data_IF_158299700558
#
_entry.id   IF_158299700558
#
_cell.length_a   1.000
_cell.length_b   1.000
_cell.length_c   1.000
_cell.angle_alpha   90.00
_cell.angle_beta   90.00
_cell.angle_gamma   90.00
#
_symmetry.space_group_name_H-M   'P 1'
#
loop_
_entity.id
_entity.type
_entity.pdbx_description
1 polymer ?
#
# COMPACT_ATOMS: atom_id res chain seq x y z
N UNK A 1 -12.45 -14.17 20.10
CA UNK A 1 -11.95 -14.00 18.70
C UNK A 1 -12.12 -12.48 18.61
N UNK A 2 -12.82 -11.55 18.59
CA UNK A 2 -12.81 -9.69 18.57
C UNK A 2 -11.49 -9.29 18.64
N UNK A 3 -10.68 -9.88 19.73
CA UNK A 3 -9.33 -9.18 20.45
C UNK A 3 -8.36 -9.69 19.42
N UNK A 4 -8.33 -11.20 18.84
CA UNK A 4 -7.59 -11.56 17.76
C UNK A 4 -7.49 -10.44 16.68
N UNK A 5 -8.88 -10.38 16.28
CA UNK A 5 -8.95 -9.54 14.62
C UNK A 5 -8.63 -8.06 14.91
N UNK A 6 -8.30 -7.48 15.72
CA UNK A 6 -8.20 -6.20 16.40
C UNK A 6 -6.73 -6.00 16.30
N UNK A 7 -5.49 -7.35 16.83
CA UNK A 7 -4.11 -7.64 17.07
C UNK A 7 -3.73 -7.79 15.51
N UNK A 8 -4.85 -8.63 14.55
CA UNK A 8 -4.08 -8.53 13.91
C UNK A 8 -4.13 -7.61 12.70
N UNK A 9 -5.56 -6.64 12.98
CA UNK A 9 -5.13 -5.41 12.39
C UNK A 9 -3.95 -4.45 12.52
N UNK A 10 -3.49 -4.83 14.11
CA UNK A 10 -2.40 -3.71 14.03
C UNK A 10 -1.63 -4.19 13.57
N UNK A 11 -0.84 -5.69 13.82
CA UNK A 11 0.29 -6.18 12.83
C UNK A 11 0.08 -6.03 11.61
N UNK A 12 -1.01 -6.26 10.84
CA UNK A 12 -1.16 -5.91 9.86
C UNK A 12 -0.50 -4.27 9.11
N UNK A 13 -0.81 -3.30 10.21
CA UNK A 13 -0.65 -1.72 9.87
C UNK A 13 0.64 -1.77 10.32
N UNK A 14 1.57 -2.30 10.62
CA UNK A 14 2.92 -2.72 11.46
C UNK A 14 3.33 -2.77 9.87
N UNK A 15 3.03 -3.93 9.76
CA UNK A 15 4.09 -4.60 8.23
C UNK A 15 3.66 -3.78 6.93
N UNK A 16 2.48 -3.58 6.99
CA UNK A 16 2.07 -2.55 5.82
C UNK A 16 3.27 -1.52 5.53
N UNK A 17 2.96 -0.74 7.11
CA UNK A 17 3.92 0.66 7.49
C UNK A 17 5.11 0.61 6.73
N UNK A 18 6.23 -0.55 7.30
CA UNK A 18 6.80 -1.06 7.07
C UNK A 18 7.64 -1.69 6.33
N UNK A 19 7.08 -2.33 5.17
CA UNK A 19 7.38 -3.57 4.32
C UNK A 19 8.76 -2.39 3.14
N UNK A 20 8.59 -1.40 3.24
CA UNK A 20 9.09 -0.15 2.26
C UNK A 20 10.47 0.02 2.77
N UNK A 21 10.61 -0.40 4.17
CA UNK A 21 12.05 0.41 5.01
C UNK A 21 12.90 -0.17 4.39
N UNK A 22 13.14 -1.80 3.97
CA UNK A 22 14.16 -2.44 3.22
C UNK A 22 14.47 -1.86 1.83
N UNK A 23 13.59 -1.06 1.16
CA UNK A 23 13.72 -0.49 -0.16
C UNK A 23 14.91 0.52 0.06
N UNK A 24 14.19 1.07 1.04
CA UNK A 24 15.00 2.87 1.16
C UNK A 24 16.35 2.73 2.12
N UNK A 25 16.77 1.35 2.32
CA UNK A 25 17.88 0.97 3.18
C UNK A 25 19.22 0.62 2.52
N UNK A 26 18.26 -0.25 0.80
CA UNK A 26 19.14 -0.71 0.10
C UNK A 26 19.94 0.59 -0.62
N UNK A 27 19.19 2.02 -0.84
CA UNK A 27 20.09 3.05 -1.44
C UNK A 27 20.38 3.10 -2.56
N UNK A 28 20.91 1.68 -3.41
CA UNK A 28 21.51 1.77 -4.82
C UNK A 28 20.56 0.79 -5.56
N UNK A 29 19.17 0.40 -5.23
CA UNK A 29 18.96 -0.69 -6.32
C UNK A 29 18.17 -0.38 -7.53
N UNK A 30 18.46 -1.10 -8.15
CA UNK A 30 17.57 -1.01 -10.10
C UNK A 30 16.20 -0.96 -9.33
N UNK A 31 15.22 -0.21 -9.12
CA UNK A 31 13.67 -0.29 -8.91
C UNK A 31 13.16 -1.41 -9.38
N UNK A 32 13.14 -2.02 -10.57
CA UNK A 32 12.74 -3.09 -11.74
C UNK A 32 13.29 -4.54 -11.03
N UNK A 33 14.49 -4.10 -10.85
CA UNK A 33 15.13 -5.58 -9.97
C UNK A 33 14.87 -5.76 -8.65
N UNK A 34 14.34 -4.43 -7.44
CA UNK A 34 13.96 -4.53 -6.49
C UNK A 34 12.29 -4.81 -6.56
N UNK A 35 11.34 -4.29 -6.99
CA UNK A 35 10.46 -5.04 -7.64
C UNK A 35 10.08 -6.48 -8.04
N UNK A 36 11.07 -7.07 -8.59
CA UNK A 36 10.62 -8.40 -9.04
C UNK A 36 11.28 -9.52 -7.88
N UNK A 37 12.52 -8.74 -7.50
CA UNK A 37 12.72 -9.76 -6.13
C UNK A 37 11.73 -9.65 -4.84
N UNK A 38 11.07 -8.44 -4.63
CA UNK A 38 9.99 -8.43 -3.54
C UNK A 38 9.09 -8.98 -3.97
N UNK A 39 8.46 -9.52 -5.53
CA UNK A 39 7.44 -9.83 -5.95
C UNK A 39 7.78 -11.47 -5.87
N UNK A 40 8.92 -11.55 -6.04
CA UNK A 40 9.62 -13.22 -5.79
C UNK A 40 9.51 -13.25 -4.24
N UNK A 41 9.77 -12.84 -3.51
CA UNK A 41 9.78 -12.68 -2.15
C UNK A 41 8.26 -12.79 -1.45
N UNK A 42 7.08 -12.04 -2.33
CA UNK A 42 5.23 -12.38 -2.14
C UNK A 42 5.19 -13.85 -2.63
N UNK A 43 5.64 -13.87 -3.77
CA UNK A 43 5.22 -15.66 -4.54
C UNK A 43 5.39 -16.50 -3.73
N UNK A 44 7.31 -16.67 -2.88
CA UNK A 44 7.14 -17.78 -2.09
C UNK A 44 7.36 -17.98 -0.91
N UNK A 45 7.20 -16.73 -0.17
CA UNK A 45 6.22 -16.96 1.17
C UNK A 45 4.16 -17.37 1.16
N UNK A 46 4.20 -16.69 -0.03
CA UNK A 46 2.36 -16.58 -0.41
C UNK A 46 2.09 -18.45 -0.36
N UNK A 47 3.06 -19.15 -1.66
CA UNK A 47 3.03 -20.60 -1.65
C UNK A 47 3.11 -21.45 -0.33
N UNK A 48 4.42 -21.05 0.38
CA UNK A 48 4.84 -21.54 1.72
C UNK A 48 3.21 -21.43 2.95
N UNK A 49 2.49 -20.10 2.89
CA UNK A 49 1.80 -20.33 3.61
C UNK A 49 0.43 -20.82 3.15
N UNK A 50 0.27 -20.67 1.66
CA UNK A 50 -0.79 -21.36 1.31
C UNK A 50 -1.07 -23.43 1.49
N UNK A 51 0.53 -22.98 1.59
CA UNK A 51 0.78 -24.97 2.34
C UNK A 51 0.56 -25.14 3.31
N UNK A 52 0.95 -24.46 4.22
CA UNK A 52 0.99 -24.44 5.69
C UNK A 52 -0.18 -24.68 6.04
N UNK A 53 -1.42 -23.40 6.00
CA UNK A 53 -2.32 -23.28 6.26
C UNK A 53 -3.77 -23.61 5.45
N UNK A 54 -3.28 -24.55 4.56
CA UNK A 54 -4.38 -25.30 4.00
C UNK A 54 -5.35 -24.47 2.63
N UNK A 55 -4.57 -22.85 2.44
CA UNK A 55 -5.24 -22.06 1.44
C UNK A 55 -5.51 -22.88 -0.32
N UNK A 56 -6.58 -22.78 -0.75
CA UNK A 56 -6.40 -23.36 -2.25
C UNK A 56 -5.73 -22.60 -3.24
N UNK A 57 -4.54 -23.78 -3.56
CA UNK A 57 -3.60 -22.99 -4.98
C UNK A 57 -4.51 -22.94 -6.24
N UNK A 58 -5.53 -22.19 -5.92
CA UNK A 58 -6.78 -21.92 -7.36
C UNK A 58 -5.90 -20.98 -8.21
N UNK A 59 -6.04 -20.69 -9.43
CA UNK A 59 -5.47 -19.95 -10.15
C UNK A 59 -6.74 -19.10 -10.32
N UNK A 60 -7.54 -18.58 -9.55
CA UNK A 60 -8.72 -17.34 -10.22
C UNK A 60 -8.34 -15.75 -10.76
N UNK A 61 -9.12 -15.61 -11.93
CA UNK A 61 -8.33 -14.34 -12.29
C UNK A 61 -8.47 -13.15 -11.75
N UNK A 62 -9.11 -13.02 -11.10
CA UNK A 62 -10.15 -12.04 -9.87
C UNK A 62 -8.52 -12.04 -9.14
N UNK A 63 -8.29 -12.81 -8.27
CA UNK A 63 -7.16 -12.93 -7.50
C UNK A 63 -5.63 -12.44 -8.21
N UNK A 64 -5.93 -12.70 -9.66
CA UNK A 64 -4.25 -12.30 -10.55
C UNK A 64 -4.25 -11.41 -11.15
N UNK A 65 -5.58 -10.97 -11.21
CA UNK A 65 -6.09 -9.34 -11.65
C UNK A 65 -5.64 -8.45 -10.46
N UNK A 66 -6.11 -9.02 -9.72
CA UNK A 66 -5.74 -8.03 -7.83
C UNK A 66 -4.10 -7.71 -7.79
N UNK A 67 -3.79 -9.21 -8.04
CA UNK A 67 -1.89 -9.02 -8.20
C UNK A 67 -1.40 -8.45 -8.61
N UNK A 68 -1.70 -8.58 -10.12
CA UNK A 68 -0.87 -7.75 -11.49
C UNK A 68 -1.44 -6.14 -11.16
N UNK A 69 -2.30 -5.72 -10.30
CA UNK A 69 -2.76 -4.24 -10.19
C UNK A 69 -2.23 -3.58 -8.99
N UNK A 70 -1.69 -4.72 -7.97
CA UNK A 70 -0.91 -4.50 -6.65
C UNK A 70 0.41 -4.18 -7.34
N UNK A 71 1.40 -5.16 -8.15
CA UNK A 71 2.35 -5.37 -8.37
C UNK A 71 3.14 -3.92 -9.30
N UNK A 72 1.67 -3.44 -10.54
CA UNK A 72 1.52 -2.51 -11.25
C UNK A 72 1.93 -1.04 -10.48
N UNK A 73 0.93 -0.87 -9.35
CA UNK A 73 1.23 -0.10 -8.46
C UNK A 73 2.22 0.19 -7.41
N UNK A 74 2.85 -0.57 -7.20
CA UNK A 74 4.06 -0.78 -5.80
C UNK A 74 5.02 -0.48 -7.31
N UNK A 75 5.46 -0.36 -8.62
CA UNK A 75 6.23 -0.86 -9.54
C UNK A 75 6.43 1.18 -9.15
N UNK A 76 5.28 2.06 -10.04
CA UNK A 76 5.31 2.85 -9.58
C UNK A 76 5.41 3.93 -8.56
N UNK A 77 4.52 3.11 -6.80
CA UNK A 77 5.04 4.00 -5.79
C UNK A 77 6.86 3.80 -5.10
N UNK A 78 7.29 2.66 -5.97
CA UNK A 78 8.90 2.86 -6.03
C UNK A 78 9.55 4.17 -6.45
N UNK A 79 9.02 4.62 -7.80
CA UNK A 79 9.26 5.75 -8.42
C UNK A 79 8.87 6.94 -7.14
N UNK A 80 7.62 7.23 -7.01
CA UNK A 80 7.57 8.31 -6.11
C UNK A 80 8.22 7.72 -4.61
N UNK A 81 8.31 6.86 -3.73
CA UNK A 81 8.86 6.86 -2.35
C UNK A 81 10.45 7.59 -3.00
N UNK A 82 11.18 7.03 -4.04
CA UNK A 82 12.55 7.23 -4.06
C UNK A 82 12.92 8.51 -4.75
N UNK A 83 11.49 9.50 -4.80
CA UNK A 83 12.01 10.68 -5.39
C UNK A 83 11.57 11.59 -4.33
N UNK A 84 10.33 11.49 -3.07
CA UNK A 84 9.63 12.17 -2.32
C UNK A 84 10.06 11.69 -0.70
N UNK A 85 10.23 10.24 -1.01
CA UNK A 85 10.55 9.93 0.72
C UNK A 85 9.57 9.38 1.08
N UNK A 86 9.78 8.54 1.94
CA UNK A 86 8.35 7.55 2.78
C UNK A 86 7.56 8.94 3.28
N UNK A 87 8.00 10.00 4.33
CA UNK A 87 7.28 10.44 4.84
C UNK A 87 6.16 11.38 4.07
N UNK A 88 6.68 11.61 2.97
CA UNK A 88 5.67 12.58 2.30
C UNK A 88 4.83 11.38 0.83
N UNK A 89 5.57 10.66 0.43
CA UNK A 89 4.85 9.88 -0.86
C UNK A 89 3.56 8.78 -0.22
N UNK A 90 4.21 8.01 0.48
CA UNK A 90 3.33 7.46 1.74
C UNK A 90 1.87 7.73 1.79
N UNK A 91 1.66 8.64 2.68
CA UNK A 91 0.64 9.61 2.60
C UNK A 91 -0.28 10.04 1.77
N UNK A 92 0.20 10.36 0.94
CA UNK A 92 -0.59 11.01 -0.47
C UNK A 92 -0.81 9.47 -1.51
N UNK A 93 0.09 8.88 -0.89
CA UNK A 93 -0.65 7.54 -2.06
C UNK A 93 -1.51 7.02 -1.39
N UNK A 94 -1.93 6.56 -0.09
CA UNK A 94 -2.70 6.01 0.75
C UNK A 94 -4.08 7.04 0.44
N UNK A 95 -3.65 8.35 0.88
CA UNK A 95 -5.33 8.32 0.44
C UNK A 95 -6.17 8.70 -0.87
N UNK A 96 -4.66 8.49 -1.90
CA UNK A 96 -5.49 8.46 -3.15
C UNK A 96 -6.20 7.00 -3.66
N UNK A 97 -5.53 5.80 -3.07
CA UNK A 97 -6.13 4.24 -2.59
C UNK A 97 -7.64 4.83 -2.52
N UNK A 98 -7.89 5.30 -1.38
CA UNK A 98 -9.06 5.59 -0.70
C UNK A 98 -9.97 6.47 -1.30
N UNK A 99 -9.64 7.64 -1.85
CA UNK A 99 -10.55 7.98 -2.92
C UNK A 99 -10.47 7.56 -4.04
N UNK A 100 -10.04 6.66 -5.04
CA UNK A 100 -10.41 6.05 -5.66
C UNK A 100 -11.20 4.85 -5.42
N UNK A 101 -10.65 3.98 -4.31
CA UNK A 101 -11.40 2.77 -3.97
C UNK A 101 -13.22 3.14 -3.69
N UNK A 102 -13.48 4.97 -2.90
CA UNK A 102 -14.74 5.08 -2.92
C UNK A 102 -15.53 5.58 -4.16
N UNK A 103 -14.66 5.78 -5.26
CA UNK A 103 -15.35 6.39 -6.49
C UNK A 103 -15.69 5.34 -7.15
N UNK A 104 -14.61 3.80 -7.26
CA UNK A 104 -15.21 2.96 -7.77
C UNK A 104 -16.28 1.73 -7.39
N UNK A 105 -16.06 2.03 -5.49
CA UNK A 105 -17.40 1.78 -5.09
C UNK A 105 -18.92 2.37 -5.59
N UNK A 106 -18.85 3.52 -5.71
CA UNK A 106 -19.96 4.39 -6.38
C UNK A 106 -20.14 4.27 -7.53
N UNK A 107 -19.19 4.01 -8.50
CA UNK A 107 -19.59 4.32 -9.96
C UNK A 107 -19.41 2.61 -10.80
N UNK A 108 -19.20 1.91 -9.99
CA UNK A 108 -18.95 0.43 -10.56
C UNK A 108 -20.08 -0.01 -10.01
N UNK A 109 -19.95 -0.26 -8.09
CA UNK A 109 -21.34 -0.98 -7.82
C UNK A 109 -22.20 -0.45 -7.25
N UNK A 110 -22.75 1.24 -7.57
CA UNK A 110 -23.58 1.49 -7.37
C UNK A 110 -23.56 1.85 -5.54
N UNK A 111 -22.67 2.08 -5.00
CA UNK A 111 -22.63 1.86 -3.21
C UNK A 111 -22.73 3.55 -3.07
N UNK A 112 -23.23 4.14 -3.39
CA UNK A 112 -23.61 5.50 -2.82
C UNK A 112 -24.06 5.28 -1.49
N UNK A 113 -23.56 5.38 -0.76
CA UNK A 113 -23.40 5.35 0.99
C UNK A 113 -24.72 6.52 1.07
N UNK A 114 -25.38 6.82 2.11
CA UNK A 114 -26.40 7.90 1.83
C UNK A 114 -25.60 8.81 2.62
N UNK A 115 -24.02 9.27 3.06
CA UNK A 115 -23.65 10.17 3.41
C UNK A 115 -23.16 11.11 2.50
N UNK A 116 -23.47 11.23 1.43
CA UNK A 116 -22.50 11.88 0.02
C UNK A 116 -22.20 13.14 1.02
N UNK A 117 -22.44 13.77 2.19
CA UNK A 117 -21.99 15.32 2.32
C UNK A 117 -20.56 14.75 3.57
N UNK A 118 -20.74 13.63 3.80
CA UNK A 118 -20.13 13.14 4.96
C UNK A 118 -18.57 12.60 3.86
N UNK A 119 -19.44 12.21 2.50
CA UNK A 119 -18.15 11.88 1.60
C UNK A 119 -17.25 13.04 1.44
N UNK A 120 -17.86 13.48 0.79
CA UNK A 120 -17.67 14.85 0.60
C UNK A 120 -16.25 15.94 1.76
N UNK A 121 -16.75 15.67 2.79
CA UNK A 121 -15.93 16.11 3.74
C UNK A 121 -14.64 15.23 4.42
N UNK A 122 -15.01 13.93 4.19
CA UNK A 122 -13.45 12.86 4.13
C UNK A 122 -12.86 13.34 2.97
N UNK A 123 -13.13 13.43 2.09
CA UNK A 123 -12.46 13.65 0.76
C UNK A 123 -11.40 15.47 0.84
N UNK A 124 -12.47 15.97 1.40
CA UNK A 124 -11.86 17.33 1.42
C UNK A 124 -10.41 17.57 2.46
N UNK A 125 -10.69 16.74 3.91
CA UNK A 125 -9.85 16.51 4.91
C UNK A 125 -8.98 15.71 4.01
N UNK A 126 -8.83 14.68 3.58
CA UNK A 126 -7.93 14.17 2.95
C UNK A 126 -6.73 15.07 1.91
N UNK A 127 -7.54 15.75 0.84
CA UNK A 127 -7.15 16.49 0.44
C UNK A 127 -6.38 17.99 1.06
N UNK A 128 -7.03 18.38 2.17
CA UNK A 128 -6.31 19.27 3.14
C UNK A 128 -5.28 18.92 3.23
N UNK A 129 -5.17 17.37 4.20
CA UNK A 129 -4.05 16.87 4.23
C UNK A 129 -2.76 16.64 3.73
N UNK A 130 -3.15 16.09 2.62
CA UNK A 130 -2.22 16.55 1.38
C UNK A 130 -1.19 17.41 1.00
N UNK A 131 -2.00 18.30 0.83
CA UNK A 131 -1.37 19.91 0.52
C UNK A 131 -0.17 20.21 1.93
N UNK A 132 -1.27 19.80 2.94
CA UNK A 132 -0.19 20.32 3.61
C UNK A 132 1.31 19.66 3.96
N UNK A 133 1.37 18.34 4.05
CA UNK A 133 2.64 17.30 3.59
C UNK A 133 3.44 17.71 2.45
N UNK A 134 2.66 18.06 1.28
CA UNK A 134 3.43 18.51 0.19
C UNK A 134 3.57 19.70 -0.19
N UNK A 135 2.99 20.57 0.77
CA UNK A 135 3.63 22.23 0.77
C UNK A 135 4.96 22.25 1.60
N UNK A 136 5.55 21.30 1.97
CA UNK A 136 6.65 21.26 2.76
C UNK A 136 7.65 21.22 2.33
N UNK A 137 8.47 22.19 1.23
CA UNK A 137 9.42 22.16 -0.30
C UNK A 137 10.08 22.48 0.42
N UNK A 138 11.46 21.15 0.87
CA UNK A 138 12.81 21.78 0.92
C UNK A 138 13.47 19.81 1.12
N UNK A 139 14.50 19.75 0.28
CA UNK A 139 15.20 19.07 -0.16
C UNK A 139 15.74 18.77 -1.62
N UNK A 140 16.68 18.62 -2.32
CA UNK A 140 17.15 19.10 -3.99
C UNK A 140 17.05 17.42 -4.98
N UNK A 141 15.73 17.32 -4.88
CA UNK A 141 15.28 16.57 -5.70
C UNK A 141 15.53 16.87 -7.13
N UNK A 142 15.84 16.56 -7.91
CA UNK A 142 15.73 16.64 -9.19
C UNK A 142 14.50 16.59 -10.05
N UNK A 143 13.81 15.66 -9.70
CA UNK A 143 12.79 15.29 -10.19
C UNK A 143 11.14 14.79 -9.11
N UNK A 144 10.59 16.34 -8.65
CA UNK A 144 9.42 16.27 -7.66
C UNK A 144 8.40 16.24 -8.35
N UNK A 145 7.82 16.79 -9.54
CA UNK A 145 7.45 16.58 -10.48
C UNK A 145 6.66 15.14 -10.96
N UNK A 146 8.01 14.60 -11.23
CA UNK A 146 7.52 13.01 -11.68
C UNK A 146 7.53 11.88 -9.84
N UNK A 147 7.97 12.25 -9.02
CA UNK A 147 7.50 11.91 -7.70
C UNK A 147 5.92 12.08 -7.83
N UNK A 148 5.17 13.43 -7.68
CA UNK A 148 3.77 13.97 -7.40
C UNK A 148 3.38 12.69 -8.45
N UNK A 149 3.30 12.95 -9.99
CA UNK A 149 2.56 12.08 -10.81
C UNK A 149 2.39 10.92 -10.63
N UNK A 150 3.69 10.03 -10.12
CA UNK A 150 3.74 8.54 -9.92
C UNK A 150 3.17 8.22 -8.31
N UNK A 151 3.39 9.38 -7.36
CA UNK A 151 2.28 8.69 -6.22
C UNK A 151 0.84 8.92 -6.84
N UNK A 152 0.52 10.19 -7.58
CA UNK A 152 -1.02 9.97 -8.28
C UNK A 152 -1.40 8.66 -8.87
N UNK A 153 -0.66 8.26 -9.88
CA UNK A 153 -1.06 7.32 -10.61
C UNK A 153 -0.62 5.69 -9.74
N UNK A 154 0.04 5.85 -9.15
CA UNK A 154 0.20 4.56 -7.76
C UNK A 154 -1.29 4.29 -7.05
N UNK A 155 -1.40 5.55 -6.48
CA UNK A 155 -3.24 6.07 -5.54
C UNK A 155 -3.89 5.37 -6.60
N UNK A 156 -4.23 5.58 -7.20
CA UNK A 156 -5.08 5.09 -8.34
C UNK A 156 -5.34 3.72 -9.19
N UNK A 157 -4.15 3.51 -8.78
CA UNK A 157 -3.78 2.18 -9.60
C UNK A 157 -4.25 0.85 -8.45
N UNK A 158 -3.89 1.32 -7.63
CA UNK A 158 -3.85 0.71 -5.85
C UNK A 158 -5.08 0.70 -5.28
N UNK A 159 -5.84 1.71 -5.72
CA UNK A 159 -7.44 1.67 -5.36
C UNK A 159 -7.90 1.35 -6.09
N UNK A 160 -7.64 0.88 -7.06
CA UNK A 160 -8.37 -0.05 -8.39
C UNK A 160 -8.17 -1.58 -8.05
N UNK A 161 -7.39 -2.08 -7.30
CA UNK A 161 -6.75 -3.48 -6.88
C UNK A 161 -8.08 -4.51 -6.36
N UNK A 162 -8.82 -3.57 -5.50
CA UNK A 162 -10.12 -4.47 -5.13
C UNK A 162 -10.78 -4.55 -5.79
N UNK A 163 -11.29 -4.05 -6.78
CA UNK A 163 -12.62 -4.07 -8.00
C UNK A 163 -12.42 -5.36 -8.96
N UNK A 164 -11.65 -6.15 -8.88
CA UNK A 164 -11.72 -7.48 -9.44
C UNK A 164 -12.11 -8.42 -8.40
N UNK A 165 -11.61 -8.29 -7.46
CA UNK A 165 -11.57 -9.55 -6.02
C UNK A 165 -13.16 -9.30 -5.33
N UNK A 166 -13.70 -7.64 -5.60
CA UNK A 166 -15.03 -7.52 -5.34
C UNK A 166 -16.17 -8.40 -6.19
N UNK A 167 -15.52 -8.01 -7.63
CA UNK A 167 -16.58 -8.59 -8.97
C UNK A 167 -16.73 -10.40 -8.26
N UNK A 168 -15.37 -10.64 -8.17
CA UNK A 168 -15.25 -12.09 -7.83
C UNK A 168 -16.08 -12.99 -7.09
N UNK A 169 -16.61 -12.43 -5.86
CA UNK A 169 -17.92 -12.56 -5.13
C UNK A 169 -17.38 -14.06 -4.46
N UNK A 170 -16.07 -14.01 -3.83
CA UNK A 170 -15.29 -15.21 -3.51
C UNK A 170 -14.58 -15.00 -2.22
N UNK A 171 -14.77 -15.80 -1.33
CA UNK A 171 -13.91 -15.78 0.11
C UNK A 171 -12.66 -14.67 0.00
N UNK A 172 -12.16 -13.84 0.86
CA UNK A 172 -11.08 -13.05 0.47
C UNK A 172 -9.91 -13.80 0.96
N UNK A 173 -9.83 -14.81 1.68
CA UNK A 173 -8.84 -15.97 2.19
C UNK A 173 -8.56 -16.68 0.74
N UNK A 174 -9.80 -17.63 0.33
CA UNK A 174 -9.57 -18.06 -1.16
C UNK A 174 -8.84 -17.70 -1.99
N UNK A 175 -8.73 -15.71 -2.29
CA UNK A 175 -7.58 -15.19 -3.04
C UNK A 175 -6.47 -15.02 -2.66
N UNK A 176 -6.01 -15.15 -1.60
CA UNK A 176 -4.49 -14.93 -1.31
C UNK A 176 -3.87 -15.44 -1.93
N UNK A 177 -3.72 -17.00 -2.70
CA UNK A 177 -3.18 -17.60 -3.38
C UNK A 177 -2.85 -16.72 -4.67
N UNK A 178 -3.94 -16.68 -5.55
CA UNK A 178 -3.78 -15.84 -6.87
C UNK A 178 -3.53 -14.76 -6.66
N UNK A 179 -3.39 -13.82 -5.52
CA UNK A 179 -3.12 -12.60 -5.88
C UNK A 179 -1.36 -12.64 -5.10
N UNK A 180 -1.30 -13.55 -4.77
CA UNK A 180 0.30 -13.34 -4.22
C UNK A 180 1.11 -14.36 -5.77
N UNK A 181 0.50 -14.98 -6.11
CA UNK A 181 1.20 -15.42 -7.60
C UNK A 181 0.95 -14.47 -8.68
N UNK A 182 0.06 -13.85 -9.00
CA UNK A 182 -0.10 -12.38 -9.54
C UNK A 182 0.54 -11.51 -9.85
N UNK A 183 0.98 -11.16 -8.41
CA UNK A 183 2.25 -10.50 -8.10
C UNK A 183 3.48 -10.92 -8.75
N UNK A 184 3.93 -12.23 -8.26
CA UNK A 184 5.03 -12.47 -8.75
C UNK A 184 5.31 -12.66 -10.27
N UNK A 185 4.46 -13.02 -10.80
CA UNK A 185 4.19 -13.17 -12.40
C UNK A 185 4.33 -11.88 -13.11
N UNK A 186 3.78 -10.58 -12.33
CA UNK A 186 3.95 -9.34 -12.89
C UNK A 186 5.00 -9.48 -12.70
N UNK A 187 6.10 -9.12 -11.55
CA UNK A 187 7.35 -9.22 -11.07
C UNK A 187 8.39 -9.53 -11.95
N UNK A 188 8.30 -10.81 -12.63
CA UNK A 188 9.04 -11.29 -13.61
C UNK A 188 8.95 -10.98 -14.80
N UNK A 189 7.51 -10.69 -15.07
CA UNK A 189 7.24 -9.95 -16.63
C UNK A 189 8.20 -8.17 -16.40
N UNK A 190 8.43 -7.64 -15.52
CA UNK A 190 9.03 -6.58 -15.53
C UNK A 190 10.23 -6.32 -15.61
N UNK A 191 10.80 -7.46 -14.79
CA UNK A 191 11.95 -7.62 -14.85
C UNK A 191 12.59 -8.17 -16.60
N UNK A 192 11.65 -8.62 -16.98
CA UNK A 192 11.72 -9.24 -18.47
C UNK A 192 11.70 -8.31 -19.67
N UNK A 193 11.15 -7.64 -19.27
CA UNK A 193 10.40 -6.57 -20.26
C UNK A 193 11.47 -5.43 -20.26
N UNK A 194 11.92 -4.90 -18.92
CA UNK A 194 12.91 -4.04 -18.61
C UNK A 194 14.14 -4.38 -18.82
N UNK A 195 14.68 -5.66 -19.45
CA UNK A 195 15.69 -5.98 -19.88
C UNK A 195 16.82 -6.17 -18.60
N UNK A 196 15.92 -6.52 -17.03
CA UNK A 196 17.10 -5.88 -16.09
C UNK A 196 18.17 -6.62 -15.58
N UNK A 197 19.31 -6.28 -15.81
CA UNK A 197 20.84 -6.47 -15.42
C UNK A 197 20.62 -7.55 -13.83
N UNK A 198 20.41 -8.34 -13.52
CA UNK A 198 20.75 -9.27 -11.87
C UNK A 198 21.74 -8.27 -11.15
N UNK A 199 21.65 -7.84 -10.23
CA UNK A 199 23.07 -7.14 -9.57
C UNK A 199 22.59 -7.98 -7.70
N UNK A 200 24.10 -8.53 -7.79
CA UNK A 200 23.51 -8.73 -6.03
C UNK A 200 23.30 -8.03 -4.84
N UNK A 201 23.44 -6.89 -5.14
CA UNK A 201 22.75 -5.41 -4.38
C UNK A 201 21.38 -5.88 -4.09
N UNK A 202 20.68 -5.59 -2.64
CA UNK A 202 19.61 -5.42 -2.56
C UNK A 202 18.54 -6.64 -2.66
N UNK A 203 19.42 -8.01 -2.44
CA UNK A 203 18.74 -9.74 -2.83
C UNK A 203 17.86 -9.92 -1.62
N UNK A 204 18.94 -9.23 -0.19
CA UNK A 204 17.81 -9.70 0.88
C UNK A 204 16.96 -8.74 1.45
N UNK A 205 16.87 -7.64 1.23
CA UNK A 205 16.11 -6.45 1.67
C UNK A 205 14.69 -6.80 0.37
N UNK A 206 15.31 -6.66 -0.75
CA UNK A 206 13.90 -7.05 -1.86
C UNK A 206 13.18 -8.02 -1.11
N UNK A 207 13.62 -9.28 -0.81
CA UNK A 207 12.93 -10.65 -0.71
C UNK A 207 12.56 -10.11 1.28
N UNK A 208 13.24 -9.56 1.47
CA UNK A 208 12.71 -9.76 3.29
C UNK A 208 11.59 -8.20 2.86
N UNK A 209 11.18 -7.58 2.10
CA UNK A 209 10.17 -6.09 1.71
C UNK A 209 9.00 -7.25 0.97
N UNK A 210 9.12 -8.31 0.55
CA UNK A 210 7.78 -8.82 -0.35
C UNK A 210 7.39 -9.71 1.22
N UNK A 211 8.10 -10.46 2.15
CA UNK A 211 7.77 -11.28 2.77
C UNK A 211 7.34 -10.17 3.91
N UNK A 212 7.26 -9.12 4.53
CA UNK A 212 6.93 -8.17 5.35
C UNK A 212 5.79 -7.94 5.08
N UNK A 213 5.55 -7.31 3.73
CA UNK A 213 4.56 -7.10 2.87
C UNK A 213 3.15 -8.50 3.17
N UNK A 214 3.89 -9.37 2.57
CA UNK A 214 2.74 -10.78 2.70
C UNK A 214 2.41 -11.19 4.27
N UNK A 215 3.17 -11.16 5.12
CA UNK A 215 2.53 -11.08 6.62
C UNK A 215 1.56 -9.56 6.78
N UNK A 216 1.91 -8.96 6.42
CA UNK A 216 0.65 -7.76 6.63
C UNK A 216 -0.58 -8.26 5.94
N UNK A 217 -0.32 -8.71 4.68
CA UNK A 217 -1.42 -9.31 3.84
C UNK A 217 -2.21 -10.66 4.52
N UNK A 218 -1.77 -11.28 5.17
CA UNK A 218 -1.97 -12.41 5.60
C UNK A 218 -2.90 -12.09 6.83
N UNK A 219 -2.43 -11.01 7.79
CA UNK A 219 -3.06 -10.58 8.88
C UNK A 219 -4.09 -9.63 8.83
N UNK A 220 -4.20 -8.53 7.62
CA UNK A 220 -4.93 -8.04 7.09
C UNK A 220 -6.19 -8.70 6.75
N UNK A 221 -6.23 -10.63 5.97
CA UNK A 221 -7.50 -11.21 5.92
C UNK A 221 -7.80 -11.80 6.62
N UNK A 222 -6.81 -12.04 7.79
CA UNK A 222 -7.47 -12.87 9.25
C UNK A 222 -8.74 -11.61 9.57
N UNK A 223 -7.68 -10.61 10.01
CA UNK A 223 -8.31 -9.25 10.68
C UNK A 223 -9.95 -9.01 9.89
N UNK A 224 -9.96 -8.87 8.28
CA UNK A 224 -11.38 -8.69 7.71
C UNK A 224 -12.39 -9.37 7.96
N UNK A 225 -11.96 -11.16 8.00
CA UNK A 225 -12.66 -12.36 8.43
C UNK A 225 -13.29 -12.46 9.49
N UNK A 226 -12.85 -11.64 11.12
CA UNK A 226 -13.00 -11.70 12.29
C UNK A 226 -13.82 -10.58 12.28
N UNK A 227 -13.01 -9.16 12.00
CA UNK A 227 -14.03 -7.83 12.51
C UNK A 227 -14.81 -7.30 11.55
N UNK A 228 -14.33 -7.71 10.27
CA UNK A 228 -15.42 -7.07 9.29
C UNK A 228 -14.20 -5.71 9.03
N UNK A 229 -14.59 -5.20 7.26
CA UNK A 229 -14.05 -3.94 6.63
C UNK A 229 -14.49 -2.91 7.33
N UNK A 230 -15.74 -2.60 7.52
CA UNK A 230 -15.74 -1.46 8.80
C UNK A 230 -14.78 -0.88 9.84
N UNK A 231 -14.46 -2.19 10.90
CA UNK A 231 -13.43 -1.88 12.31
C UNK A 231 -11.83 -2.03 11.34
N UNK A 232 -12.24 -3.09 10.15
CA UNK A 232 -10.26 -2.98 9.97
C UNK A 232 -9.86 -2.17 8.99
N UNK A 233 -10.98 -0.96 8.15
CA UNK A 233 -10.24 -0.33 7.59
C UNK A 233 -9.64 0.92 8.21
N UNK A 234 -10.25 1.72 9.24
CA UNK A 234 -9.44 3.05 9.49
C UNK A 234 -8.48 2.23 10.53
N UNK A 235 -8.23 0.97 11.10
CA UNK A 235 -7.30 0.54 11.79
C UNK A 235 -5.93 0.20 10.88
N UNK A 236 -6.09 0.02 9.31
CA UNK A 236 -5.08 -0.43 8.35
C UNK A 236 -4.44 0.54 8.03
N UNK A 237 -4.68 2.41 8.70
CA UNK A 237 -4.56 3.21 7.95
C UNK A 237 -3.67 3.66 8.90
N UNK A 238 -3.47 3.25 9.95
CA UNK A 238 -2.10 3.47 10.54
C UNK A 238 -0.54 3.02 10.05
N UNK A 239 -0.90 1.97 9.51
CA UNK A 239 0.19 1.58 8.62
C UNK A 239 1.18 3.13 7.30
N UNK A 240 0.28 3.80 7.66
CA UNK A 240 0.43 5.22 6.77
C UNK A 240 1.17 5.89 7.88
N UNK A 241 1.09 6.26 9.11
CA UNK A 241 1.66 6.98 10.05
C UNK A 241 2.95 6.31 10.54
N UNK A 242 2.76 4.50 10.71
CA UNK A 242 3.88 3.53 10.77
C UNK A 242 4.98 4.66 9.34
N UNK A 243 4.65 4.34 8.33
CA UNK A 243 5.75 4.56 7.70
C UNK A 243 6.35 6.07 7.87
N UNK A 244 5.14 7.18 8.04
CA UNK A 244 5.85 8.66 8.04
C UNK A 244 7.05 8.13 8.94
N UNK A 245 6.65 7.67 10.39
CA UNK A 245 7.47 7.72 11.64
C UNK A 245 8.88 7.29 11.01
N UNK A 246 8.95 6.28 10.04
CA UNK A 246 10.41 5.58 9.48
C UNK A 246 10.86 6.29 8.61
N UNK A 247 10.13 7.18 7.82
CA UNK A 247 10.40 8.68 7.38
C UNK A 247 11.54 9.58 7.91
N UNK A 248 10.00 10.55 8.91
CA UNK A 248 11.12 11.19 9.73
C UNK A 248 11.98 10.95 10.76
N UNK A 249 11.71 10.00 11.53
CA UNK A 249 12.95 9.74 12.53
C UNK A 249 13.88 8.60 12.34
N UNK A 250 13.48 7.56 11.87
CA UNK A 250 14.77 6.74 11.10
C UNK A 250 15.61 7.02 10.23
N UNK A 251 15.22 7.28 8.99
CA UNK A 251 15.52 8.09 7.95
C UNK A 251 15.86 9.44 7.60
N UNK A 252 15.21 10.07 8.62
CA UNK A 252 15.73 11.71 8.92
C UNK A 252 15.31 12.51 7.12
N UNK A 253 14.27 11.98 6.77
CA UNK A 253 13.96 12.77 5.18
C UNK A 253 13.64 14.16 5.24
N UNK A 254 13.07 14.53 6.33
CA UNK A 254 12.75 16.23 6.81
C UNK A 254 13.57 15.96 8.29
N UNK A 255 14.54 17.36 8.14
CA UNK A 255 15.54 17.56 9.26
C UNK A 255 15.01 18.92 10.10
N UNK A 256 14.49 19.81 9.49
CA UNK A 256 13.48 21.16 10.17
C UNK A 256 12.05 21.05 10.74
N UNK A 257 12.60 20.63 11.91
CA UNK A 257 11.34 20.56 13.05
C UNK A 257 10.09 21.01 12.55
N UNK A 258 9.74 22.22 12.14
CA UNK A 258 8.49 22.96 11.94
C UNK A 258 7.95 22.17 10.83
N UNK A 259 8.82 21.79 10.05
CA UNK A 259 8.37 20.91 8.73
C UNK A 259 7.88 19.24 9.54
N UNK A 260 8.45 18.87 10.08
CA UNK A 260 8.81 17.22 10.84
C UNK A 260 6.80 17.43 11.25
N UNK A 261 6.83 18.74 12.47
CA UNK A 261 5.41 18.74 12.64
C UNK A 261 4.08 18.48 11.64
N UNK A 262 4.17 19.47 10.83
CA UNK A 262 3.57 19.83 9.77
C UNK A 262 3.43 18.53 8.83
N UNK A 263 4.43 17.42 8.68
CA UNK A 263 3.81 15.87 8.17
C UNK A 263 2.91 15.32 8.90
N UNK A 264 3.59 15.24 10.51
CA UNK A 264 2.79 14.47 10.99
C UNK A 264 1.50 15.39 11.40
N UNK A 265 0.92 16.22 11.59
CA UNK A 265 -0.14 16.77 11.82
C UNK A 265 -1.46 16.64 10.50
N UNK A 266 -0.82 17.24 9.62
CA UNK A 266 -1.34 16.43 7.87
C UNK A 266 -1.54 14.81 8.02
N UNK A 267 -0.64 14.20 8.66
CA UNK A 267 -0.96 12.62 8.51
C UNK A 267 -2.44 12.38 9.42
N UNK A 268 -1.94 13.33 10.88
CA UNK A 268 -3.21 12.77 11.40
C UNK A 268 -4.29 13.37 11.14
N UNK A 269 -4.60 14.68 10.44
CA UNK A 269 -5.40 14.97 9.85
C UNK A 269 -6.71 14.21 8.34
N UNK A 270 -5.38 13.49 7.50
CA UNK A 270 -5.60 12.44 6.72
C UNK A 270 -6.24 11.71 7.49
N UNK A 271 -6.04 10.89 8.43
CA UNK A 271 -6.40 9.62 8.80
C UNK A 271 -7.74 10.22 9.45
N UNK A 272 -8.26 11.26 10.26
CA UNK A 272 -9.29 12.08 10.31
C UNK A 272 -10.20 11.78 9.51
N UNK A 273 -9.81 12.48 7.78
CA UNK A 273 -10.36 12.41 6.64
C UNK A 273 -10.85 11.29 5.91
N UNK A 274 -9.94 9.74 6.32
CA UNK A 274 -10.28 8.63 6.08
C UNK A 274 -11.12 8.22 7.09
N UNK A 275 -11.18 8.18 8.75
CA UNK A 275 -12.34 7.53 9.30
C UNK A 275 -13.71 8.10 9.03
N UNK A 276 -13.61 9.34 8.89
CA UNK A 276 -14.94 9.85 8.51
C UNK A 276 -15.47 9.51 7.15
N UNK A 277 -14.71 9.19 6.21
CA UNK A 277 -15.17 8.53 4.99
C UNK A 277 -15.98 7.59 4.88
N UNK A 278 -14.85 6.82 6.06
CA UNK A 278 -15.29 5.12 6.37
C UNK A 278 -16.83 5.03 7.18
N UNK A 279 -17.67 6.04 7.29
CA UNK A 279 -18.81 6.15 7.75
C UNK A 279 -19.72 7.44 7.03
N UNK A 280 -19.32 7.76 5.81
CA UNK A 280 -19.92 8.01 4.82
C UNK A 280 -20.79 7.37 3.63
#
# INVERSE_FOLDING_TARGET
>A
MANLGFLAALGAALAWGSYMVPFKKSRNSNLTQFQALMAAGIGFSGLLISLVLGFPLSFNLYGLASGVLWATANMVALIAISSLGLARAVPVISSLIIVSSFLWGALIFNELTSGLLVGFSGIGLIIFGVILISAIGNTGSKNIKKGLLATVLAGVIWGSQWVPLKMGNTNALNLFFPVCFGIFFSGLIFFVVKRTEFKREAIAESLLSGLVWNVGNLLSLISLSIIGSSKMGPISQVATLVAVLWGLFYFKEVTNKKARIQVLIGAVILLAGVATLAFA
#
